data_IF_279406796726
#
_entry.id   IF_279406796726
#
_cell.length_a   1.000
_cell.length_b   1.000
_cell.length_c   1.000
_cell.angle_alpha   90.00
_cell.angle_beta   90.00
_cell.angle_gamma   90.00
#
_symmetry.space_group_name_H-M   'P 1'
#
loop_
_entity.id
_entity.type
_entity.pdbx_description
1 polymer ?
#
# COMPACT_ATOMS: atom_id res chain seq x y z
N UNK A 1 20.67 3.44 7.99
CA UNK A 1 19.73 3.49 8.30
C UNK A 1 18.60 3.46 7.32
N UNK A 2 17.33 3.00 8.37
CA UNK A 2 15.97 2.29 7.27
C UNK A 2 14.87 3.49 8.10
N UNK A 3 14.46 3.86 7.05
CA UNK A 3 13.12 4.46 6.87
C UNK A 3 12.37 3.80 6.46
N UNK A 4 11.17 3.82 7.15
CA UNK A 4 9.89 3.01 6.04
C UNK A 4 8.92 3.73 5.92
N UNK A 5 7.96 3.17 4.91
CA UNK A 5 7.10 4.21 3.92
C UNK A 5 5.98 3.05 4.19
N UNK A 6 4.63 3.71 4.32
CA UNK A 6 3.65 2.68 3.81
C UNK A 6 2.70 3.51 2.69
N UNK A 7 2.26 3.00 1.72
CA UNK A 7 1.94 3.67 0.08
C UNK A 7 0.32 2.71 0.02
N UNK A 8 -0.20 3.89 -0.43
CA UNK A 8 -1.81 2.79 -0.46
C UNK A 8 -1.68 2.32 -2.01
N UNK A 9 -1.15 1.40 -2.57
CA UNK A 9 -1.44 0.52 -3.57
C UNK A 9 -0.35 -0.53 -3.42
N UNK A 10 -0.69 -1.31 -4.70
CA UNK A 10 0.71 -2.20 -5.02
C UNK A 10 1.44 -2.27 -5.62
N UNK A 11 2.77 -1.67 -4.92
CA UNK A 11 3.80 -1.48 -5.73
C UNK A 11 4.22 -2.34 -6.39
N UNK A 12 4.80 -2.14 -8.01
CA UNK A 12 5.01 -1.09 -8.51
C UNK A 12 3.91 -0.10 -8.84
N UNK A 13 3.12 -1.00 -8.60
CA UNK A 13 1.37 -0.18 -9.49
C UNK A 13 1.14 1.46 -8.79
N UNK A 14 0.92 2.04 -9.04
CA UNK A 14 0.51 3.53 -9.02
C UNK A 14 1.00 4.49 -8.58
N UNK A 15 2.61 4.20 -8.57
CA UNK A 15 3.56 5.34 -7.51
C UNK A 15 3.14 6.49 -7.51
N UNK A 16 2.81 7.71 -6.36
CA UNK A 16 2.71 8.96 -6.48
C UNK A 16 0.97 9.19 -6.03
N UNK A 17 0.46 9.94 -6.43
CA UNK A 17 -0.44 9.99 -5.51
C UNK A 17 -1.79 9.37 -6.12
N UNK A 18 -3.22 10.04 -5.68
CA UNK A 18 -4.23 9.49 -6.25
C UNK A 18 -4.98 8.09 -6.47
N UNK A 19 -3.61 7.29 -5.87
CA UNK A 19 -4.21 5.67 -6.11
C UNK A 19 -5.31 5.22 -6.03
N UNK A 20 -5.94 5.58 -5.41
CA UNK A 20 -7.79 4.88 -4.82
C UNK A 20 -8.10 5.33 -6.42
N UNK A 21 -8.18 6.62 -6.60
CA UNK A 21 -8.93 7.33 -8.06
C UNK A 21 -8.66 6.53 -9.17
N UNK A 22 -7.37 5.98 -9.46
CA UNK A 22 -6.66 5.12 -10.62
C UNK A 22 -7.03 3.99 -10.71
N UNK A 23 -7.16 3.37 -9.62
CA UNK A 23 -7.77 1.78 -9.58
C UNK A 23 -8.92 2.05 -9.77
N UNK A 24 -9.74 2.60 -9.10
CA UNK A 24 -11.25 2.56 -9.46
C UNK A 24 -11.33 2.93 -11.36
N UNK A 25 -10.84 3.95 -11.50
CA UNK A 25 -10.88 4.26 -12.84
C UNK A 25 -10.32 3.37 -14.09
N UNK A 26 -9.65 2.25 -13.65
CA UNK A 26 -8.69 1.29 -14.55
C UNK A 26 -9.17 -0.41 -13.72
N UNK A 27 -10.33 0.41 -13.07
CA UNK A 27 -11.39 -1.31 -13.22
C UNK A 27 -10.63 -2.08 -12.37
N UNK A 28 -9.97 -1.95 -11.55
CA UNK A 28 -9.02 -2.99 -11.39
C UNK A 28 -9.79 -3.83 -10.37
N UNK A 29 -9.79 -5.16 -10.09
CA UNK A 29 -10.16 -6.02 -8.95
C UNK A 29 -9.99 -6.03 -7.60
N UNK A 30 -8.31 -5.69 -7.74
CA UNK A 30 -7.69 -5.38 -6.19
C UNK A 30 -6.74 -4.33 -6.48
N UNK A 31 -6.76 -3.72 -5.07
CA UNK A 31 -5.86 -2.44 -4.62
C UNK A 31 -4.74 -3.07 -3.77
N UNK A 32 -4.65 -2.29 -2.93
CA UNK A 32 -3.85 -2.39 -1.47
C UNK A 32 -3.20 -1.64 -0.91
N UNK A 33 -1.91 -2.06 0.11
CA UNK A 33 -1.42 -1.17 0.70
C UNK A 33 0.48 -1.52 0.21
N UNK A 34 1.04 -1.26 0.48
CA UNK A 34 2.81 -1.72 0.40
C UNK A 34 3.38 -1.43 1.71
N UNK A 35 4.33 -1.75 2.38
CA UNK A 35 5.41 -1.00 3.12
C UNK A 35 6.58 -1.25 3.00
N UNK A 36 7.37 -0.49 2.55
CA UNK A 36 8.54 -0.22 1.77
C UNK A 36 9.84 0.96 2.39
N UNK A 37 10.80 0.18 2.44
CA UNK A 37 11.59 0.98 2.36
C UNK A 37 12.25 2.53 1.98
N UNK A 38 12.50 3.28 1.79
CA UNK A 38 12.09 4.75 1.46
C UNK A 38 14.01 4.43 0.84
N UNK A 39 13.21 5.28 -0.47
CA UNK A 39 15.16 5.67 -1.51
C UNK A 39 14.27 7.18 -1.95
N UNK A 40 15.48 7.09 -2.87
CA UNK A 40 15.85 8.59 -3.26
C UNK A 40 14.65 8.98 -4.33
N UNK A 41 14.19 7.95 -5.27
CA UNK A 41 13.35 7.53 -6.04
C UNK A 41 11.69 7.31 -5.35
N UNK A 42 10.69 7.96 -5.83
CA UNK A 42 9.42 7.89 -5.24
C UNK A 42 9.08 6.30 -5.30
N UNK A 43 8.13 6.32 -4.15
CA UNK A 43 7.47 5.05 -4.29
C UNK A 43 8.55 3.61 -4.70
N UNK A 44 9.73 3.62 -4.81
CA UNK A 44 10.43 2.61 -5.56
C UNK A 44 11.56 1.73 -4.50
N UNK A 45 11.60 2.23 -3.31
CA UNK A 45 11.98 1.36 -2.05
C UNK A 45 11.63 0.06 -2.08
N UNK A 46 12.96 -0.98 -1.31
CA UNK A 46 12.54 -2.20 -1.43
C UNK A 46 11.08 -2.57 -0.16
N UNK A 47 10.17 -3.40 -0.83
CA UNK A 47 9.04 -3.79 -0.45
C UNK A 47 9.60 -4.35 0.83
N UNK A 48 8.71 -4.22 1.93
CA UNK A 48 9.11 -5.39 3.15
C UNK A 48 7.76 -6.16 2.71
N UNK A 49 6.20 -6.21 3.19
CA UNK A 49 5.16 -6.67 3.03
C UNK A 49 4.00 -5.47 2.09
N UNK A 50 2.93 -6.58 1.65
CA UNK A 50 1.78 -6.32 1.17
C UNK A 50 0.87 -6.66 1.48
N UNK A 51 -0.58 -5.90 1.08
CA UNK A 51 -1.59 -6.60 1.82
C UNK A 51 -2.67 -5.97 0.40
N UNK A 52 -3.36 -6.90 -0.14
CA UNK A 52 -4.72 -6.70 -1.44
C UNK A 52 -5.58 -6.69 -0.13
N UNK A 53 -6.07 -5.60 -1.44
CA UNK A 53 -8.12 -4.86 -0.76
C UNK A 53 -8.70 -5.49 -1.88
N UNK A 54 -9.58 -5.92 -1.96
CA UNK A 54 -10.75 -6.19 -2.92
C UNK A 54 -11.34 -4.75 -3.20
N UNK A 55 -11.57 -4.33 -4.74
CA UNK A 55 -12.25 -3.39 -5.18
C UNK A 55 -13.37 -3.56 -5.71
N UNK A 56 -14.56 -3.20 -4.96
CA UNK A 56 -15.76 -3.72 -5.20
C UNK A 56 -16.68 -2.46 -5.97
N UNK A 57 -17.28 -3.25 -7.18
CA UNK A 57 -17.93 -2.32 -7.96
C UNK A 57 -18.71 -1.03 -7.29
N UNK A 58 -19.52 -1.24 -6.18
CA UNK A 58 -19.60 0.19 -5.70
C UNK A 58 -18.55 0.91 -5.31
N UNK A 59 -17.15 0.89 -4.84
CA UNK A 59 -16.52 1.34 -4.28
C UNK A 59 -16.38 2.90 -4.94
N UNK A 60 -15.91 3.83 -4.07
CA UNK A 60 -15.91 5.28 -4.24
C UNK A 60 -14.54 5.08 -3.99
N UNK A 61 -13.63 6.42 -4.67
CA UNK A 61 -12.02 6.66 -4.28
C UNK A 61 -12.40 6.50 -2.28
N UNK A 62 -13.10 7.29 -2.14
CA UNK A 62 -12.97 7.78 -0.49
C UNK A 62 -14.01 6.10 -0.06
N UNK A 63 -14.51 5.00 0.05
CA UNK A 63 -14.79 4.11 0.41
C UNK A 63 -13.70 3.56 0.36
N UNK A 64 -13.12 3.04 -0.76
CA UNK A 64 -11.85 2.30 -1.05
C UNK A 64 -10.44 2.65 -0.54
N UNK A 65 -10.24 4.50 -0.07
CA UNK A 65 -9.31 4.66 0.67
C UNK A 65 -9.68 4.39 2.82
N UNK A 66 -10.91 4.11 2.92
CA UNK A 66 -11.10 3.71 4.03
C UNK A 66 -10.81 2.12 4.54
N UNK A 67 -10.99 1.44 3.46
CA UNK A 67 -10.55 0.05 3.52
C UNK A 67 -9.62 -0.23 3.27
N UNK A 68 -8.39 0.26 2.66
CA UNK A 68 -7.33 0.48 2.45
C UNK A 68 -6.74 1.05 3.70
N UNK A 69 -6.88 1.88 4.44
CA UNK A 69 -6.45 2.33 5.80
C UNK A 69 -6.24 1.51 6.80
N UNK A 70 -7.61 0.70 7.01
CA UNK A 70 -7.45 -0.22 7.27
C UNK A 70 -6.69 -1.75 7.85
N UNK A 71 -6.39 -1.87 6.39
CA UNK A 71 -5.72 -2.64 6.39
C UNK A 71 -3.99 -2.37 6.21
N UNK A 72 -3.68 -1.07 6.05
CA UNK A 72 -2.29 -0.48 6.66
C UNK A 72 -2.17 -0.40 7.49
N UNK A 73 -3.08 -0.10 8.94
CA UNK A 73 -3.16 -0.13 10.27
C UNK A 73 -2.88 -1.83 10.77
N UNK A 74 -3.47 -2.46 10.50
CA UNK A 74 -2.81 -4.05 10.45
C UNK A 74 -1.72 -4.38 9.70
N UNK A 75 -1.06 -4.03 8.54
CA UNK A 75 0.03 -4.35 8.30
C UNK A 75 1.27 -3.84 8.37
N UNK A 76 0.94 -2.46 9.29
CA UNK A 76 2.41 -1.92 9.89
C UNK A 76 3.21 -2.61 10.89
N UNK A 77 2.41 -3.34 11.45
CA UNK A 77 2.77 -3.78 12.73
C UNK A 77 3.41 -5.14 12.68
N UNK A 78 3.00 -5.52 11.26
CA UNK A 78 3.60 -6.80 11.06
C UNK A 78 4.88 -6.79 10.04
N UNK A 79 4.95 -5.37 9.28
CA UNK A 79 6.12 -4.93 8.55
C UNK A 79 7.36 -4.82 9.64
N UNK A 80 7.16 -4.28 10.91
CA UNK A 80 8.25 -3.95 12.09
C UNK A 80 8.29 -4.98 12.55
N UNK A 81 7.63 -6.13 12.89
CA UNK A 81 7.74 -7.48 12.64
C UNK A 81 9.01 -8.34 12.38
N UNK A 82 8.48 -8.28 10.82
CA UNK A 82 9.21 -8.75 10.01
C UNK A 82 10.83 -8.11 10.10
N UNK A 83 10.79 -6.90 10.30
CA UNK A 83 11.99 -5.97 10.02
C UNK A 83 12.61 -6.66 11.26
N UNK A 84 12.49 -6.37 12.51
CA UNK A 84 12.84 -7.04 13.83
C UNK A 84 13.65 -8.41 14.05
N UNK A 85 12.95 -9.01 13.20
CA UNK A 85 12.54 -11.11 13.17
C UNK A 85 14.10 -11.06 12.45
N UNK A 86 14.63 -10.18 11.83
CA UNK A 86 15.71 -10.68 10.46
C UNK A 86 17.17 -10.55 11.39
N UNK A 87 16.83 -9.20 12.56
CA UNK A 87 18.38 -9.01 13.55
C UNK A 87 18.23 -10.40 14.24
#
# INVERSE_FOLDING_TARGET
YNIINIHPSLLPKYKGLNTHDRAIKNKDKYSGCTVHYVSEKLDSGKIIVQKKVKVLKSDTPQSLSKRILIAENKLYPIAIRKILSKN
#
